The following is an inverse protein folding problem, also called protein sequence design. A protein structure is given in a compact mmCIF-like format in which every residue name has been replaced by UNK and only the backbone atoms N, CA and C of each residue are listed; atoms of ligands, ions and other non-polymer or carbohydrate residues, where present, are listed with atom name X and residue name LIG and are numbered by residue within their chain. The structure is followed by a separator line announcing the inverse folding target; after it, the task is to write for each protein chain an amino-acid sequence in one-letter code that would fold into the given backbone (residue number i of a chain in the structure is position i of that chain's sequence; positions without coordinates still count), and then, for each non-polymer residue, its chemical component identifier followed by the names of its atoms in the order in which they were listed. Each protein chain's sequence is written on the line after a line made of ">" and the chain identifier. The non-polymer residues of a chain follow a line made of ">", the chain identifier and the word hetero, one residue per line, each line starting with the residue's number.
data_IF_412238817514
#
_entry.id   IF_412238817514
#
_cell.length_a   1.000
_cell.length_b   1.000
_cell.length_c   1.000
_cell.angle_alpha   90.00
_cell.angle_beta   90.00
_cell.angle_gamma   90.00
#
_symmetry.space_group_name_H-M   'P 1'
#
loop_
_entity.id
_entity.type
_entity.pdbx_description
1 polymer ?
#
# COMPACT_ATOMS: atom_id res chain seq x y z
N UNK A 1 13.91 21.31 22.08
CA UNK A 1 14.95 20.16 21.70
C UNK A 1 13.89 19.32 21.28
N UNK A 2 13.26 18.75 19.71
CA UNK A 2 12.36 17.79 19.63
C UNK A 2 13.16 16.44 19.16
N UNK A 3 13.41 15.38 20.44
CA UNK A 3 13.54 14.24 20.21
C UNK A 3 13.00 13.15 19.72
N UNK A 4 13.27 12.69 18.67
CA UNK A 4 12.16 11.33 17.72
C UNK A 4 12.96 10.17 18.78
N UNK A 5 11.72 10.09 19.34
CA UNK A 5 12.11 8.25 20.45
C UNK A 5 11.48 7.50 19.29
N UNK A 6 12.25 6.40 18.94
CA UNK A 6 12.18 4.96 18.08
C UNK A 6 11.66 4.71 19.11
N UNK A 7 10.20 4.31 18.93
CA UNK A 7 9.26 3.05 20.14
C UNK A 7 9.80 1.51 19.70
N UNK A 8 9.47 1.33 18.20
CA UNK A 8 9.91 0.24 17.49
C UNK A 8 11.03 -0.08 16.67
N UNK A 9 11.59 -1.22 16.94
CA UNK A 9 12.82 -2.12 16.57
C UNK A 9 13.16 -1.89 14.94
N UNK A 10 13.89 -2.26 14.22
CA UNK A 10 13.85 -2.54 12.90
C UNK A 10 13.11 -4.00 12.41
N UNK A 11 13.14 -4.89 13.44
CA UNK A 11 12.27 -6.19 13.40
C UNK A 11 10.72 -5.80 13.16
N UNK A 12 10.77 -5.19 14.78
CA UNK A 12 9.16 -4.78 14.75
C UNK A 12 8.34 -4.31 13.40
N UNK A 13 9.28 -3.13 12.98
CA UNK A 13 8.79 -2.41 11.62
C UNK A 13 8.82 -3.47 10.58
N UNK A 14 9.85 -3.97 10.62
CA UNK A 14 9.56 -5.13 9.35
C UNK A 14 8.23 -6.24 9.22
N UNK A 15 8.07 -6.49 10.85
CA UNK A 15 6.85 -7.35 10.97
C UNK A 15 5.44 -6.79 10.99
N UNK A 16 5.57 -5.39 11.48
CA UNK A 16 4.42 -4.12 10.91
C UNK A 16 4.25 -4.37 9.29
N UNK A 17 5.25 -4.25 8.94
CA UNK A 17 5.00 -3.98 6.84
C UNK A 17 5.00 -5.20 6.65
N UNK A 18 4.93 -5.87 6.83
CA UNK A 18 4.89 -7.69 6.14
C UNK A 18 3.24 -7.91 6.49
N UNK A 19 2.78 -7.90 7.58
CA UNK A 19 1.43 -8.01 8.36
C UNK A 19 0.38 -7.10 7.72
N UNK A 20 1.19 -5.93 7.69
CA UNK A 20 0.35 -4.61 6.74
C UNK A 20 -0.18 -4.88 5.38
N UNK A 21 0.89 -5.38 4.90
CA UNK A 21 0.57 -5.88 3.50
C UNK A 21 -0.89 -7.20 3.38
N UNK A 22 0.15 -8.26 4.09
CA UNK A 22 -0.97 -9.21 4.29
C UNK A 22 -2.14 -8.86 4.22
N UNK A 23 -3.04 -8.06 5.35
CA UNK A 23 -3.94 -7.28 5.54
C UNK A 23 -4.38 -6.97 4.01
N UNK A 24 -3.59 -6.14 3.70
CA UNK A 24 -4.16 -5.29 2.44
C UNK A 24 -4.33 -6.07 1.08
N UNK A 25 -3.96 -7.30 0.79
CA UNK A 25 -3.70 -7.98 0.07
C UNK A 25 -4.95 -8.78 0.34
N UNK A 26 -5.52 -9.03 1.56
CA UNK A 26 -6.36 -10.13 1.81
C UNK A 26 -7.50 -9.78 1.99
N UNK A 27 -7.72 -8.60 2.89
CA UNK A 27 -9.10 -7.69 2.84
C UNK A 27 -9.07 -6.66 2.11
N UNK A 28 -8.14 -6.15 1.08
CA UNK A 28 -8.38 -4.70 0.26
C UNK A 28 -8.64 -3.15 1.17
N UNK A 29 -8.73 -1.77 0.67
CA UNK A 29 -9.27 -1.18 1.22
C UNK A 29 -10.60 -0.40 0.69
N UNK A 30 -11.53 -0.31 0.79
CA UNK A 30 -12.85 0.86 0.40
C UNK A 30 -12.32 2.03 -0.17
N UNK A 31 -12.80 2.51 -1.53
CA UNK A 31 -12.26 3.58 -2.42
C UNK A 31 -13.76 4.01 -2.51
N UNK A 32 -13.90 5.48 -1.86
CA UNK A 32 -14.71 6.22 -2.02
C UNK A 32 -15.52 6.75 -3.38
N UNK A 33 -13.41 7.42 -3.89
CA UNK A 33 -13.87 8.45 -4.81
C UNK A 33 -13.71 7.92 -6.00
N UNK A 34 -14.41 8.45 -7.08
CA UNK A 34 -14.43 8.21 -8.47
C UNK A 34 -12.53 8.19 -8.68
N UNK A 35 -12.38 9.46 -8.08
CA UNK A 35 -10.42 9.70 -8.37
C UNK A 35 -9.48 8.51 -7.90
N UNK A 36 -9.92 8.14 -6.80
CA UNK A 36 -9.24 7.41 -6.18
C UNK A 36 -9.48 6.14 -6.43
N UNK A 37 -10.57 5.68 -7.21
CA UNK A 37 -10.56 4.67 -8.36
C UNK A 37 -9.86 4.57 -9.17
N UNK A 38 -9.66 5.55 -10.05
CA UNK A 38 -9.16 5.80 -11.29
C UNK A 38 -7.15 5.89 -11.23
N UNK A 39 -6.83 6.27 -9.64
CA UNK A 39 -5.65 6.41 -9.40
C UNK A 39 -4.87 5.20 -9.24
N UNK A 40 -6.13 4.44 -8.67
CA UNK A 40 -5.78 2.88 -8.33
C UNK A 40 -5.58 1.97 -9.31
N UNK A 41 -6.53 1.82 -9.94
CA UNK A 41 -6.34 1.51 -11.55
C UNK A 41 -4.95 1.67 -12.53
N UNK A 42 -4.57 2.99 -12.39
CA UNK A 42 -4.07 3.37 -13.58
C UNK A 42 -2.49 3.19 -13.02
N UNK A 43 -2.29 2.82 -11.76
CA UNK A 43 -1.10 1.70 -11.16
C UNK A 43 -1.08 0.62 -11.20
N UNK A 44 -1.98 -0.26 -11.63
CA UNK A 44 -1.92 -1.75 -12.24
C UNK A 44 -2.94 -2.22 -10.36
N UNK A 45 -3.94 -1.45 -9.98
CA UNK A 45 -4.90 -2.34 -8.80
C UNK A 45 -6.03 -2.69 -9.80
N UNK A 46 -6.79 -4.21 -9.34
CA UNK A 46 -8.43 -4.19 -8.79
C UNK A 46 -8.81 -3.55 -8.28
N UNK A 47 -9.44 -3.09 -9.15
CA UNK A 47 -10.32 -2.16 -8.48
C UNK A 47 -11.89 -2.63 -8.60
N UNK A 48 -12.91 -3.52 -8.34
CA UNK A 48 -14.30 -3.59 -8.19
C UNK A 48 -14.89 -3.38 -7.19
N UNK A 49 -16.15 -2.51 -7.87
CA UNK A 49 -17.35 -2.13 -6.91
C UNK A 49 -16.94 -1.14 -5.73
N UNK A 50 -16.04 -0.51 -5.82
CA UNK A 50 -15.58 0.29 -4.97
C UNK A 50 -14.11 0.01 -3.94
N UNK A 51 -13.92 -1.61 -3.78
CA UNK A 51 -12.94 -2.07 -3.28
C UNK A 51 -11.61 -2.31 -4.29
N UNK A 52 -10.57 -1.82 -3.75
CA UNK A 52 -9.42 -1.63 -4.12
C UNK A 52 -8.77 -2.94 -3.68
N UNK A 53 -8.19 -4.13 -4.22
CA UNK A 53 -7.18 -5.52 -4.01
C UNK A 53 -6.06 -4.93 -4.87
N UNK A 54 -5.05 -5.00 -3.83
CA UNK A 54 -3.48 -4.75 -4.92
C UNK A 54 -3.06 -6.44 -6.00
N UNK A 55 -3.02 -5.96 -7.26
CA UNK A 55 -2.78 -7.40 -7.70
C UNK A 55 -1.21 -8.09 -7.53
N UNK A 56 -1.28 -8.86 -6.37
CA UNK A 56 0.42 -9.52 -6.53
C UNK A 56 1.41 -8.64 -5.89
N UNK A 57 1.93 -9.19 -4.95
CA UNK A 57 3.31 -8.97 -3.92
C UNK A 57 4.38 -8.79 -4.74
N UNK A 58 4.57 -8.33 -5.53
CA UNK A 58 5.77 -8.61 -6.59
C UNK A 58 6.81 -7.14 -6.28
N UNK A 59 7.91 -7.39 -5.32
CA UNK A 59 8.70 -5.82 -4.97
C UNK A 59 9.13 -5.03 -6.42
N UNK A 60 8.79 -5.51 -6.87
CA UNK A 60 9.39 -5.25 -8.81
C UNK A 60 8.06 -4.21 -9.39
N UNK A 61 7.13 -4.21 -8.99
CA UNK A 61 5.77 -3.76 -9.19
C UNK A 61 5.58 -2.05 -8.15
N UNK A 62 5.85 -2.10 -7.11
CA UNK A 62 5.92 -1.34 -5.99
C UNK A 62 6.98 -0.33 -6.90
N UNK A 63 7.96 -1.04 -7.17
CA UNK A 63 8.98 0.66 -7.45
C UNK A 63 8.15 1.49 -8.52
N UNK A 64 7.46 1.30 -9.31
CA UNK A 64 6.98 1.66 -10.91
C UNK A 64 5.97 2.79 -9.85
N UNK A 65 5.07 2.52 -9.37
CA UNK A 65 4.57 3.19 -8.45
C UNK A 65 4.85 4.33 -7.85
N UNK A 66 5.78 4.17 -6.89
CA UNK A 66 6.33 5.21 -6.05
C UNK A 66 7.51 6.00 -7.13
N UNK A 67 7.72 5.44 -8.08
CA UNK A 67 8.87 6.47 -9.08
C UNK A 67 8.05 7.09 -9.72
N UNK A 68 7.03 7.13 -10.70
CA UNK A 68 6.56 7.78 -11.66
C UNK A 68 5.89 8.85 -10.94
N UNK A 69 6.28 9.59 -10.26
CA UNK A 69 5.47 10.77 -9.07
C UNK A 69 6.58 11.93 -8.72
N UNK A 70 8.14 11.62 -9.52
CA UNK A 70 8.71 12.46 -9.09
C UNK A 70 9.33 13.51 -10.43
#
# INVERSE_FOLDING_TARGET
>A
MKTLYRVLSDEERHRVHEESLNILENTGVRVETPLGRKILRDVGGDVDDGQYMPISSNESDRRVAAFQSS
#
